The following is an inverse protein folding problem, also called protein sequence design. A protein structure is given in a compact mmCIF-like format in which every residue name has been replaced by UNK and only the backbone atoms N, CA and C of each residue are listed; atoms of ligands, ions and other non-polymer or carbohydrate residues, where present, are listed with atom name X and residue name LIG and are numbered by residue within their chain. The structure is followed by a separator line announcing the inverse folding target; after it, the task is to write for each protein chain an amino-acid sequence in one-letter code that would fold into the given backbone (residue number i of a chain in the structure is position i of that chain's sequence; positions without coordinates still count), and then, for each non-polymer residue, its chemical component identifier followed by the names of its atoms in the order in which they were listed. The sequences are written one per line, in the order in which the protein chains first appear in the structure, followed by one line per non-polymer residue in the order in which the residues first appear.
data_IF_489670946141
#
_entry.id   IF_489670946141
#
_cell.length_a   1.000
_cell.length_b   1.000
_cell.length_c   1.000
_cell.angle_alpha   90.00
_cell.angle_beta   90.00
_cell.angle_gamma   90.00
#
_symmetry.space_group_name_H-M   'P 1'
#
loop_
_entity.id
_entity.type
_entity.pdbx_description
1 polymer ?
#
# COMPACT_ATOMS: atom_id res chain seq x y z
N UNK A 1 3.58 -3.84 5.90
CA UNK A 1 4.51 -3.94 7.46
C UNK A 1 5.29 -4.88 6.54
N UNK A 2 4.41 -5.92 6.88
CA UNK A 2 4.91 -7.31 6.73
C UNK A 2 6.08 -7.77 5.97
N UNK A 3 6.16 -7.80 4.58
CA UNK A 3 7.09 -7.84 3.78
C UNK A 3 7.63 -7.01 3.91
N UNK A 4 8.23 -6.17 4.40
CA UNK A 4 9.11 -4.85 4.79
C UNK A 4 9.80 -5.37 5.99
N UNK A 5 9.14 -6.00 6.81
CA UNK A 5 9.76 -6.28 7.92
C UNK A 5 10.62 -7.81 8.01
N UNK A 6 10.11 -8.86 6.96
CA UNK A 6 10.56 -10.14 6.41
C UNK A 6 11.32 -9.74 5.85
N UNK A 7 11.80 -9.12 4.44
CA UNK A 7 12.89 -8.70 3.56
C UNK A 7 14.13 -7.97 4.42
N UNK A 8 13.70 -7.03 5.30
CA UNK A 8 14.35 -6.36 6.13
C UNK A 8 15.58 -7.45 7.23
N UNK A 9 14.41 -8.21 7.54
CA UNK A 9 14.91 -9.32 8.60
C UNK A 9 15.86 -10.27 8.07
N UNK A 10 15.82 -10.92 6.59
CA UNK A 10 16.64 -11.21 5.51
C UNK A 10 17.83 -11.20 5.39
N UNK A 11 17.87 -9.57 4.85
CA UNK A 11 19.12 -8.66 4.66
C UNK A 11 19.83 -8.38 6.15
N UNK A 12 19.78 -8.49 6.93
CA UNK A 12 20.15 -7.99 8.95
C UNK A 12 20.69 -9.66 8.88
N UNK A 13 20.11 -10.89 8.58
CA UNK A 13 20.61 -11.99 8.92
C UNK A 13 21.88 -12.63 8.20
N UNK A 14 22.22 -11.61 6.64
CA UNK A 14 23.52 -11.53 6.00
C UNK A 14 24.28 -10.79 6.14
N UNK A 15 24.38 -10.17 7.36
CA UNK A 15 25.20 -9.19 7.67
C UNK A 15 26.41 -10.31 8.73
N UNK A 16 27.23 -9.62 8.55
CA UNK A 16 28.50 -10.77 9.47
C UNK A 16 28.66 -10.25 11.33
N UNK A 17 27.55 -9.63 11.64
CA UNK A 17 27.76 -8.87 13.48
C UNK A 17 26.60 -9.56 14.08
N UNK A 18 27.03 -9.89 14.99
CA UNK A 18 25.89 -10.23 16.38
C UNK A 18 24.78 -8.99 16.39
N UNK A 19 24.98 -8.05 16.08
CA UNK A 19 23.92 -6.66 16.23
C UNK A 19 22.86 -6.95 15.33
N UNK A 20 23.79 -7.77 14.23
CA UNK A 20 22.67 -7.88 13.27
C UNK A 20 21.53 -8.88 12.99
N UNK A 21 22.25 -9.79 13.47
CA UNK A 21 21.41 -11.15 13.94
C UNK A 21 20.62 -10.98 14.85
N UNK A 22 20.66 -9.82 15.81
CA UNK A 22 19.41 -9.99 17.10
C UNK A 22 18.33 -8.82 16.06
N UNK A 23 18.71 -8.08 15.58
CA UNK A 23 17.87 -6.96 14.61
C UNK A 23 17.14 -7.93 13.52
N UNK A 24 18.24 -9.20 13.28
CA UNK A 24 17.01 -9.85 11.90
C UNK A 24 16.18 -10.93 12.97
N UNK A 25 16.32 -11.52 13.63
CA UNK A 25 15.33 -12.04 14.79
C UNK A 25 14.47 -11.14 14.86
N UNK A 26 14.36 -10.04 15.65
CA UNK A 26 13.26 -8.34 16.27
C UNK A 26 12.65 -8.79 14.65
N UNK A 27 13.10 -8.43 13.59
CA UNK A 27 12.02 -7.76 12.03
C UNK A 27 11.34 -9.41 12.05
N UNK A 28 12.44 -10.76 11.72
CA UNK A 28 11.33 -11.47 11.47
C UNK A 28 9.63 -11.97 12.11
N UNK A 29 10.43 -11.63 13.67
CA UNK A 29 8.91 -11.96 14.73
C UNK A 29 7.79 -10.49 14.79
N UNK A 30 8.58 -9.81 14.13
CA UNK A 30 7.47 -8.67 14.18
C UNK A 30 6.64 -9.01 13.06
N UNK A 31 7.22 -9.33 11.29
CA UNK A 31 6.76 -9.87 10.16
C UNK A 31 5.33 -10.94 10.47
N UNK A 32 5.96 -12.27 11.43
CA UNK A 32 5.17 -13.02 11.58
C UNK A 32 4.21 -12.52 12.42
N UNK A 33 4.06 -11.34 13.57
CA UNK A 33 3.10 -10.81 14.12
C UNK A 33 2.43 -10.10 13.30
N UNK A 34 2.62 -9.12 12.34
CA UNK A 34 1.74 -8.73 11.49
C UNK A 34 0.78 -9.64 10.53
N UNK A 35 1.81 -10.97 9.81
CA UNK A 35 1.35 -11.59 9.16
C UNK A 35 -0.04 -12.08 9.93
N UNK A 36 0.13 -13.24 11.34
CA UNK A 36 -1.48 -13.02 12.37
C UNK A 36 -2.68 -11.85 12.12
N UNK A 37 -1.88 -10.41 12.67
CA UNK A 37 -2.71 -10.01 12.53
C UNK A 37 -3.42 -9.55 11.07
N UNK A 38 -2.94 -9.34 10.11
CA UNK A 38 -3.48 -8.86 8.71
C UNK A 38 -4.34 -10.07 8.34
N UNK A 39 -3.98 -11.58 8.93
CA UNK A 39 -4.82 -12.66 8.55
C UNK A 39 -6.52 -12.68 9.57
N UNK A 40 -6.10 -12.32 10.65
CA UNK A 40 -7.46 -12.00 11.43
C UNK A 40 -8.13 -10.80 10.72
N UNK A 41 -7.26 -9.52 10.09
CA UNK A 41 -8.23 -8.35 9.40
C UNK A 41 -8.80 -9.09 8.19
N UNK A 42 -8.63 -9.19 7.37
CA UNK A 42 -8.46 -10.16 6.56
C UNK A 42 -10.63 -11.06 6.49
N UNK A 43 -10.39 -12.17 7.53
CA UNK A 43 -10.77 -12.88 7.77
C UNK A 43 -12.14 -11.64 8.30
N UNK A 44 -11.87 -10.56 8.98
CA UNK A 44 -13.34 -10.15 9.85
C UNK A 44 -13.95 -9.11 8.45
N UNK A 45 -13.17 -8.71 7.68
CA UNK A 45 -13.43 -8.17 6.58
C UNK A 45 -14.32 -8.96 5.43
N UNK A 46 -14.28 -9.72 5.37
CA UNK A 46 -14.35 -11.04 4.57
C UNK A 46 -15.39 -11.25 5.23
N UNK A 47 -15.99 -11.77 6.43
CA UNK A 47 -17.20 -11.86 7.41
C UNK A 47 -17.91 -10.58 7.47
N UNK A 48 -17.73 -9.29 6.74
CA UNK A 48 -18.43 -8.22 7.04
C UNK A 48 -19.94 -7.49 5.83
N UNK A 49 -20.83 -7.01 6.04
CA UNK A 49 -21.20 -6.76 5.33
C UNK A 49 -20.96 -5.43 3.99
N UNK A 50 -21.21 -5.98 3.02
CA UNK A 50 -22.06 -6.99 2.20
C UNK A 50 -20.99 -8.34 2.21
N UNK A 51 -21.54 -9.46 2.61
CA UNK A 51 -20.64 -10.45 2.53
C UNK A 51 -19.56 -10.59 1.40
N UNK A 52 -18.08 -10.71 1.27
CA UNK A 52 -17.26 -10.54 0.49
C UNK A 52 -16.90 -12.24 0.42
N UNK A 53 -16.45 -12.58 -0.75
CA UNK A 53 -16.06 -13.87 -1.04
C UNK A 53 -14.98 -13.70 -0.70
N UNK A 54 -14.07 -14.50 0.21
CA UNK A 54 -12.69 -14.45 0.26
C UNK A 54 -11.78 -15.45 -0.96
N UNK A 55 -11.11 -14.30 -1.72
CA UNK A 55 -10.69 -15.10 -2.78
C UNK A 55 -9.09 -15.92 -2.32
N UNK A 56 -9.05 -17.47 -3.09
CA UNK A 56 -8.47 -18.42 -2.89
C UNK A 56 -7.10 -17.76 -2.59
N UNK A 57 -6.13 -17.82 -1.94
CA UNK A 57 -4.85 -16.96 -1.72
C UNK A 57 -4.01 -18.53 -3.03
N UNK A 58 -3.29 -17.24 -3.72
CA UNK A 58 -2.98 -16.66 -4.69
C UNK A 58 -1.68 -15.75 -5.42
N UNK A 59 -0.89 -16.14 -5.78
CA UNK A 59 0.75 -15.74 -6.01
C UNK A 59 1.60 -15.80 -5.26
N UNK A 60 2.37 -14.46 -4.81
CA UNK A 60 2.87 -13.96 -3.69
C UNK A 60 2.60 -14.57 -2.17
N UNK A 61 1.42 -14.09 -2.20
CA UNK A 61 0.64 -14.75 -0.55
C UNK A 61 0.64 -15.66 0.11
N UNK A 62 0.40 -16.57 -1.16
CA UNK A 62 0.56 -17.78 -1.08
C UNK A 62 1.70 -18.57 -0.54
N UNK A 63 3.02 -17.76 -1.33
CA UNK A 63 4.07 -17.95 -1.46
C UNK A 63 4.68 -17.95 0.67
N UNK A 64 4.13 -16.63 0.62
CA UNK A 64 4.75 -15.60 2.29
C UNK A 64 4.04 -16.49 3.21
N UNK A 65 2.63 -16.97 2.95
CA UNK A 65 2.03 -17.42 3.88
C UNK A 65 2.64 -18.93 4.81
N UNK A 66 3.43 -19.20 3.73
CA UNK A 66 4.12 -20.80 4.26
C UNK A 66 5.39 -20.12 4.50
N UNK A 67 5.93 -19.52 4.14
CA UNK A 67 7.78 -18.58 4.08
C UNK A 67 7.62 -18.11 5.38
N UNK A 68 7.23 -17.25 5.94
CA UNK A 68 7.23 -16.27 7.10
C UNK A 68 7.27 -17.17 8.26
N UNK A 69 5.92 -18.03 8.77
CA UNK A 69 6.14 -18.51 9.80
C UNK A 69 7.40 -19.86 9.92
N UNK A 70 7.40 -20.56 8.80
CA UNK A 70 8.85 -21.48 8.95
C UNK A 70 10.15 -20.71 8.71
N UNK A 71 10.27 -19.58 8.57
CA UNK A 71 11.69 -18.96 8.36
C UNK A 71 11.43 -18.51 9.94
N UNK A 72 11.02 -17.69 9.99
CA UNK A 72 10.63 -17.17 12.09
C UNK A 72 11.04 -18.26 13.19
N UNK A 73 10.35 -19.12 12.65
CA UNK A 73 10.44 -20.57 13.89
C UNK A 73 11.83 -21.10 13.69
N UNK A 74 12.21 -21.25 12.58
CA UNK A 74 13.60 -21.94 12.19
C UNK A 74 14.71 -20.67 12.83
N UNK A 75 14.47 -19.58 12.77
CA UNK A 75 15.89 -18.78 12.94
C UNK A 75 15.00 -18.43 15.06
N UNK A 76 14.09 -18.58 15.14
CA UNK A 76 14.10 -18.00 16.52
C UNK A 76 14.49 -19.60 17.27
N UNK A 77 14.28 -20.64 16.92
CA UNK A 77 14.78 -21.99 17.44
C UNK A 77 16.44 -22.17 17.08
N UNK A 78 17.03 -21.74 16.39
CA UNK A 78 18.09 -21.51 16.61
C UNK A 78 18.99 -20.71 17.10
N UNK A 79 18.39 -19.31 17.46
CA UNK A 79 19.06 -18.65 18.00
C UNK A 79 18.39 -18.59 20.04
N UNK A 80 17.67 -19.52 19.83
CA UNK A 80 17.25 -19.13 21.95
C UNK A 80 18.34 -19.49 22.62
N UNK A 81 19.65 -19.90 22.29
CA UNK A 81 20.41 -20.14 23.07
C UNK A 81 21.37 -19.11 23.65
N UNK A 82 21.10 -17.86 22.08
CA UNK A 82 21.64 -16.54 22.51
C UNK A 82 20.96 -15.20 22.50
N UNK A 83 20.26 -15.76 21.99
CA UNK A 83 18.84 -14.00 22.63
C UNK A 83 17.68 -14.72 23.46
N UNK A 84 17.36 -14.73 24.31
CA UNK A 84 16.73 -14.49 25.34
C UNK A 84 15.35 -14.23 24.91
N UNK A 85 14.45 -14.38 25.01
CA UNK A 85 13.04 -13.92 24.37
C UNK A 85 12.76 -12.60 25.21
N UNK A 86 13.24 -12.54 25.88
CA UNK A 86 13.14 -11.26 27.22
C UNK A 86 13.59 -10.35 26.11
N UNK A 87 15.20 -10.33 25.70
CA UNK A 87 15.64 -9.35 25.29
C UNK A 87 15.42 -8.51 23.97
N UNK A 88 14.72 -9.68 23.19
CA UNK A 88 14.31 -9.08 21.74
C UNK A 88 12.60 -8.41 21.70
N UNK A 89 12.19 -8.21 22.70
CA UNK A 89 10.75 -7.66 23.41
C UNK A 89 11.14 -6.40 23.57
N UNK A 90 11.60 -5.23 22.74
CA UNK A 90 11.76 -4.11 22.91
C UNK A 90 10.74 -3.24 21.95
N UNK A 91 11.08 -3.07 20.70
CA UNK A 91 10.72 -2.61 19.63
C UNK A 91 10.84 -3.43 18.46
N UNK A 92 9.92 -3.41 17.55
CA UNK A 92 10.36 -3.86 15.90
C UNK A 92 11.18 -2.74 15.30
N UNK A 93 12.18 -3.50 15.19
CA UNK A 93 13.36 -2.53 14.37
C UNK A 93 13.00 -1.29 13.44
N UNK A 94 13.73 -0.31 14.16
CA UNK A 94 13.32 1.14 13.03
C UNK A 94 13.31 0.51 11.47
N UNK A 95 12.68 0.92 10.48
CA UNK A 95 12.19 0.38 8.81
C UNK A 95 13.43 1.82 8.47
N UNK A 96 14.62 1.43 7.25
CA UNK A 96 14.95 2.48 6.87
C UNK A 96 13.62 3.50 5.86
N UNK A 97 14.25 4.57 5.76
CA UNK A 97 13.56 5.68 4.58
C UNK A 97 13.64 4.69 3.37
N UNK A 98 12.24 4.31 2.65
CA UNK A 98 12.04 3.78 1.28
C UNK A 98 11.77 4.80 0.74
N UNK A 99 12.33 5.43 -0.86
CA UNK A 99 11.95 6.07 -2.14
C UNK A 99 10.56 5.72 -2.48
N UNK A 100 9.38 6.32 -2.66
CA UNK A 100 8.29 5.62 -3.51
C UNK A 100 8.59 5.66 -5.38
N UNK A 101 8.81 4.34 -5.46
CA UNK A 101 8.85 3.82 -6.91
C UNK A 101 8.28 4.93 -8.00
N UNK A 102 6.94 4.80 -7.37
CA UNK A 102 5.80 5.17 -8.38
C UNK A 102 5.60 6.41 -8.26
N UNK A 103 4.96 7.60 -9.45
CA UNK A 103 4.31 8.48 -9.31
C UNK A 103 3.17 8.71 -10.16
N UNK A 104 2.02 9.29 -9.48
CA UNK A 104 1.12 9.18 -10.40
C UNK A 104 1.41 10.02 -11.97
N UNK A 105 0.70 9.13 -12.89
CA UNK A 105 0.27 10.02 -13.93
C UNK A 105 -0.45 10.98 -14.24
N UNK A 106 0.20 12.38 -15.50
CA UNK A 106 -0.95 13.14 -15.38
C UNK A 106 -1.79 12.80 -15.90
N UNK A 107 -2.93 12.85 -15.62
CA UNK A 107 -4.18 12.67 -16.44
C UNK A 107 -4.54 13.66 -16.61
N UNK A 108 -4.88 13.74 -18.00
CA UNK A 108 -6.06 14.44 -19.32
C UNK A 108 -7.19 14.44 -19.06
N UNK A 109 -7.97 15.44 -18.90
CA UNK A 109 -9.58 15.60 -19.44
C UNK A 109 -9.55 15.58 -20.94
N UNK A 110 -10.69 14.67 -21.26
CA UNK A 110 -10.97 15.05 -22.33
C UNK A 110 -11.57 16.07 -22.77
N UNK A 111 -11.46 16.51 -24.00
CA UNK A 111 -11.87 17.57 -24.04
C UNK A 111 -13.21 18.06 -24.34
N UNK A 112 -14.01 18.70 -23.94
CA UNK A 112 -15.79 19.25 -23.83
C UNK A 112 -16.26 19.03 -25.30
N UNK A 113 -17.07 18.12 -24.87
CA UNK A 113 -18.09 18.11 -25.95
C UNK A 113 -18.21 18.85 -26.07
N UNK A 114 -18.67 19.03 -27.69
CA UNK A 114 -19.32 20.35 -28.12
C UNK A 114 -20.69 20.99 -28.22
N UNK A 115 -21.64 19.65 -27.82
CA UNK A 115 -23.22 19.45 -27.65
C UNK A 115 -23.07 20.35 -25.93
N UNK A 116 -22.20 20.98 -25.46
CA UNK A 116 -21.83 21.28 -23.93
C UNK A 116 -21.81 23.06 -24.37
N UNK A 117 -21.56 23.68 -25.68
CA UNK A 117 -21.37 24.81 -25.80
C UNK A 117 -22.39 25.74 -26.67
N UNK A 118 -23.99 25.02 -26.81
CA UNK A 118 -25.10 25.04 -27.44
C UNK A 118 -25.75 26.82 -26.96
N UNK A 119 -25.94 26.52 -25.70
CA UNK A 119 -26.41 27.72 -25.36
C UNK A 119 -25.48 28.70 -24.89
N UNK A 120 -24.27 29.33 -25.16
CA UNK A 120 -23.42 30.73 -24.59
C UNK A 120 -22.95 30.95 -26.27
N UNK A 121 -24.16 30.65 -27.04
CA UNK A 121 -23.84 31.37 -28.77
C UNK A 121 -25.48 32.36 -28.89
N UNK A 122 -25.81 32.13 -28.48
CA UNK A 122 -27.47 32.83 -28.36
C UNK A 122 -27.60 34.11 -27.88
N UNK A 123 -27.12 34.41 -26.67
CA UNK A 123 -27.49 35.43 -26.05
C UNK A 123 -26.18 37.16 -26.58
N UNK A 124 -25.79 37.07 -27.75
CA UNK A 124 -24.77 38.24 -28.01
C UNK A 124 -25.39 38.54 -29.79
N UNK A 125 -26.45 38.38 -30.32
CA UNK A 125 -26.41 39.73 -31.27
C UNK A 125 -28.45 39.28 -31.99
N UNK A 126 -28.96 40.15 -31.45
CA UNK A 126 -30.08 40.85 -31.97
C UNK A 126 -30.20 41.93 -30.91
N UNK A 127 -30.23 42.91 -32.21
CA UNK A 127 -30.73 44.21 -31.58
C UNK A 127 -29.60 45.41 -32.53
N UNK A 128 -30.35 45.58 -33.88
CA UNK A 128 -29.78 46.26 -35.04
C UNK A 128 -31.20 47.37 -35.66
N UNK A 129 -31.52 47.85 -33.98
CA UNK A 129 -32.51 48.70 -34.97
C UNK A 129 -32.38 50.31 -35.68
N UNK A 130 -32.76 49.84 -36.96
CA UNK A 130 -33.00 50.59 -37.99
C UNK A 130 -34.21 51.91 -37.91
N UNK A 131 -33.58 53.26 -36.87
CA UNK A 131 -34.21 54.48 -37.22
C UNK A 131 -33.78 55.02 -38.94
N UNK A 132 -34.75 54.97 -40.06
CA UNK A 132 -34.40 55.53 -40.92
C UNK A 132 -35.16 57.28 -40.52
N UNK A 133 -34.16 57.95 -40.80
CA UNK A 133 -34.15 59.77 -40.50
C UNK A 133 -35.17 60.33 -41.63
N UNK A 134 -35.94 60.61 -41.98
CA UNK A 134 -37.04 61.47 -42.89
C UNK A 134 -36.22 62.91 -42.18
N UNK A 135 -36.14 63.50 -43.31
CA UNK A 135 -36.22 65.43 -43.93
C UNK A 135 -34.78 65.52 -44.27
N UNK A 136 -35.22 65.95 -45.46
CA UNK A 136 -35.20 67.75 -46.20
C UNK A 136 -35.39 67.23 -47.47
#
# INVERSE_FOLDING_TARGET
MILTYYYHGLILDEGNTEKSHGMAVAALQAADEYFKESKKASEAFSTAPPLSRNPPLWGTMKYLSEKIPKDTSSKVRINRDLYSYERIMETAPTLPDFALALKPDEYQLPPVDPSWNEENMNRGQTGSNQHKGERR
#
